data_IF_999496605278
#
_entry.id   IF_999496605278
#
_cell.length_a   1.000
_cell.length_b   1.000
_cell.length_c   1.000
_cell.angle_alpha   90.00
_cell.angle_beta   90.00
_cell.angle_gamma   90.00
#
_symmetry.space_group_name_H-M   'P 1'
#
loop_
_entity.id
_entity.type
_entity.pdbx_description
1 polymer ?
#
# COMPACT_ATOMS: atom_id res chain seq x y z
N UNK A 1 18.89 11.43 6.10
CA UNK A 1 19.01 11.92 6.58
C UNK A 1 20.72 12.19 7.12
N UNK A 2 20.83 13.29 7.06
CA UNK A 2 22.11 13.57 7.17
C UNK A 2 22.87 14.63 8.63
N UNK A 3 23.74 13.79 9.37
CA UNK A 3 24.37 14.54 10.58
C UNK A 3 25.98 14.74 10.51
N UNK A 4 26.38 15.50 11.19
CA UNK A 4 27.75 16.12 10.99
C UNK A 4 28.38 15.66 9.44
N UNK A 5 27.73 15.77 8.75
CA UNK A 5 28.06 15.45 7.29
C UNK A 5 27.77 14.39 6.26
N UNK A 6 27.51 13.34 7.48
CA UNK A 6 27.45 11.93 6.63
C UNK A 6 26.01 11.59 6.81
N UNK A 7 25.31 10.24 5.82
CA UNK A 7 24.67 9.83 5.85
C UNK A 7 23.99 9.13 6.95
N UNK A 8 22.98 8.74 7.65
CA UNK A 8 22.63 8.46 8.59
C UNK A 8 21.64 7.37 8.57
N UNK A 9 20.72 7.65 7.43
CA UNK A 9 19.80 6.64 7.05
C UNK A 9 18.73 7.53 6.14
N UNK A 10 18.31 6.07 5.45
CA UNK A 10 17.48 6.61 4.04
C UNK A 10 15.77 5.97 4.24
N UNK A 11 14.82 6.87 4.33
CA UNK A 11 13.33 6.19 4.06
C UNK A 11 12.56 6.59 2.70
N UNK A 12 11.79 5.84 2.88
CA UNK A 12 11.28 5.97 1.12
C UNK A 12 9.27 5.92 1.50
N UNK A 13 8.76 6.55 0.94
CA UNK A 13 7.94 6.99 1.20
C UNK A 13 6.65 6.91 -0.01
N UNK A 14 5.63 6.06 -0.29
CA UNK A 14 4.66 6.29 -1.47
C UNK A 14 3.61 7.42 -0.84
N UNK A 15 3.48 7.83 -1.72
CA UNK A 15 2.30 8.83 -1.62
C UNK A 15 1.16 8.60 -2.40
N UNK A 16 -0.27 8.39 -1.89
CA UNK A 16 -1.14 8.27 -2.98
C UNK A 16 -2.18 9.21 -3.25
N UNK A 17 -1.96 9.68 -3.80
CA UNK A 17 -3.01 11.20 -3.80
C UNK A 17 -4.11 10.55 -4.81
N UNK A 18 -4.71 11.53 -4.82
CA UNK A 18 -6.49 11.86 -5.11
C UNK A 18 -6.59 12.58 -6.17
N UNK A 19 -5.93 13.55 -6.88
CA UNK A 19 -5.21 14.68 -7.54
C UNK A 19 -4.35 14.64 -8.38
N UNK A 20 -4.48 14.95 -9.61
CA UNK A 20 -3.06 14.93 -10.84
C UNK A 20 -1.91 15.80 -10.31
N UNK A 21 -0.43 15.23 -10.01
CA UNK A 21 0.37 16.30 -9.80
C UNK A 21 0.45 17.56 -9.74
N UNK A 22 -0.03 18.05 -8.73
CA UNK A 22 0.50 19.45 -8.14
C UNK A 22 2.06 19.14 -6.97
N UNK A 23 3.26 18.99 -7.49
CA UNK A 23 4.47 18.12 -7.01
C UNK A 23 4.32 19.49 -5.13
N UNK A 24 4.22 20.77 -5.78
CA UNK A 24 4.20 21.47 -4.58
C UNK A 24 3.56 21.07 -3.07
N UNK A 25 1.81 20.76 -3.93
CA UNK A 25 0.99 20.63 -2.67
C UNK A 25 1.36 18.92 -2.02
N UNK A 26 2.10 17.89 -2.97
CA UNK A 26 1.65 16.73 -2.68
C UNK A 26 3.31 16.77 -1.56
N UNK A 27 4.43 17.66 -1.47
CA UNK A 27 5.50 18.11 -0.82
C UNK A 27 5.01 18.53 0.52
N UNK A 28 3.93 18.96 0.55
CA UNK A 28 3.26 20.26 1.69
C UNK A 28 2.98 19.35 2.56
N UNK A 29 2.08 18.36 2.28
CA UNK A 29 0.98 17.14 2.52
C UNK A 29 1.64 16.74 3.37
N UNK A 30 3.15 15.61 2.22
CA UNK A 30 4.31 14.62 2.87
C UNK A 30 5.17 15.11 4.39
N UNK A 31 5.42 16.86 4.05
CA UNK A 31 5.93 16.98 4.91
C UNK A 31 5.13 17.21 6.16
N UNK A 32 3.38 17.53 6.52
CA UNK A 32 2.72 17.47 7.37
C UNK A 32 2.79 16.32 8.39
N UNK A 33 2.15 15.30 7.29
CA UNK A 33 2.06 13.77 7.43
C UNK A 33 3.64 13.37 8.82
N UNK A 34 4.78 13.64 7.48
CA UNK A 34 5.91 12.88 7.90
C UNK A 34 6.01 13.33 9.46
N UNK A 35 6.20 14.80 9.85
CA UNK A 35 6.79 15.56 10.71
C UNK A 35 5.51 15.44 12.25
N UNK A 36 4.27 15.05 11.53
CA UNK A 36 3.39 14.93 12.62
C UNK A 36 3.46 13.65 13.77
N UNK A 37 4.10 12.53 13.16
CA UNK A 37 4.04 11.47 14.21
C UNK A 37 5.83 11.40 14.76
N UNK A 38 6.76 12.11 14.25
CA UNK A 38 8.05 12.30 14.13
C UNK A 38 8.77 12.90 15.46
N UNK A 39 9.08 12.68 15.86
CA UNK A 39 9.20 14.00 17.51
C UNK A 39 10.78 14.21 17.25
N UNK A 40 11.61 13.78 16.15
CA UNK A 40 12.89 14.68 15.74
C UNK A 40 12.63 15.71 15.10
N UNK A 41 13.17 16.90 15.09
CA UNK A 41 12.81 18.32 13.55
C UNK A 41 13.98 18.33 13.56
N UNK A 42 14.51 18.21 12.40
CA UNK A 42 16.03 19.12 11.90
C UNK A 42 15.91 20.40 12.02
N UNK A 43 17.12 20.84 12.65
CA UNK A 43 17.44 22.45 11.83
C UNK A 43 16.91 22.89 10.58
N UNK A 44 17.13 21.88 9.49
CA UNK A 44 17.04 22.40 8.24
C UNK A 44 16.55 21.18 7.27
N UNK A 45 15.63 21.49 6.46
CA UNK A 45 15.04 20.78 5.79
C UNK A 45 15.73 20.99 3.95
N UNK A 46 16.05 20.06 3.30
CA UNK A 46 16.35 20.68 1.69
C UNK A 46 15.50 20.11 0.99
N UNK A 47 14.55 20.60 0.09
CA UNK A 47 13.72 20.64 -0.61
C UNK A 47 14.03 20.51 -1.77
N UNK A 48 13.27 19.85 -3.08
CA UNK A 48 13.64 19.60 -4.40
C UNK A 48 12.77 21.12 -5.38
N UNK A 49 11.71 21.61 -4.71
CA UNK A 49 11.12 22.37 -5.03
C UNK A 49 10.31 23.56 -3.79
N UNK A 50 9.73 23.85 -4.54
CA UNK A 50 9.32 25.02 -3.00
C UNK A 50 7.67 24.25 -3.19
N UNK A 51 7.07 24.66 -2.01
CA UNK A 51 5.73 23.72 -1.56
C UNK A 51 5.00 24.92 -0.81
N UNK A 52 3.55 24.21 -0.99
CA UNK A 52 2.49 24.98 -0.91
C UNK A 52 2.56 25.12 0.64
N UNK A 53 1.99 26.69 1.50
CA UNK A 53 2.14 26.94 2.58
C UNK A 53 3.16 27.20 3.23
N UNK A 54 4.52 27.17 2.79
CA UNK A 54 5.78 27.04 3.26
C UNK A 54 5.87 27.63 4.54
N UNK A 55 5.23 28.97 4.24
CA UNK A 55 5.62 29.92 5.95
C UNK A 55 5.01 29.22 6.96
N UNK A 56 3.64 28.86 6.49
CA UNK A 56 3.08 27.84 7.92
C UNK A 56 3.37 27.04 8.27
N UNK A 57 4.22 25.94 7.65
CA UNK A 57 4.82 24.89 7.40
C UNK A 57 6.03 25.11 8.48
N UNK A 58 6.64 26.36 7.77
CA UNK A 58 8.10 26.19 8.72
C UNK A 58 7.45 27.25 10.21
N UNK A 59 6.83 27.34 10.27
CA UNK A 59 6.21 28.58 11.42
C UNK A 59 5.81 27.20 12.33
N UNK A 60 5.09 25.98 11.95
CA UNK A 60 4.70 25.09 12.74
C UNK A 60 5.74 24.55 13.27
N UNK A 61 6.57 23.95 12.00
CA UNK A 61 7.76 22.85 12.59
C UNK A 61 8.25 23.73 13.77
N UNK A 62 8.75 25.27 13.38
CA UNK A 62 9.78 25.64 14.46
C UNK A 62 9.10 25.74 15.88
N UNK A 63 7.82 25.84 16.00
CA UNK A 63 6.61 25.93 16.87
C UNK A 63 7.36 24.28 17.63
N UNK A 64 6.53 23.19 16.84
CA UNK A 64 6.65 22.02 17.44
C UNK A 64 8.27 21.32 17.79
N UNK A 65 9.80 21.97 16.93
CA UNK A 65 10.82 22.09 17.45
C UNK A 65 11.26 22.50 18.93
N UNK A 66 10.83 23.75 18.86
CA UNK A 66 11.39 24.98 20.02
C UNK A 66 12.41 25.62 19.48
N UNK A 67 12.69 25.40 18.65
CA UNK A 67 13.94 26.47 17.49
C UNK A 67 13.53 26.50 16.33
N UNK A 68 14.15 27.78 15.59
CA UNK A 68 14.02 28.03 14.42
C UNK A 68 14.40 26.76 13.00
N UNK A 69 13.31 26.48 12.39
CA UNK A 69 13.47 25.62 11.25
C UNK A 69 13.54 26.23 9.98
N UNK A 70 14.95 25.82 9.22
CA UNK A 70 14.42 26.58 7.93
C UNK A 70 14.46 25.38 6.86
N UNK A 71 13.54 25.91 5.79
CA UNK A 71 13.30 25.22 4.58
C UNK A 71 13.89 25.43 3.67
N UNK A 72 14.71 25.11 2.93
CA UNK A 72 15.41 25.70 1.42
C UNK A 72 15.82 24.72 0.42
N UNK A 73 15.24 25.11 -0.20
CA UNK A 73 15.71 24.85 -1.94
C UNK A 73 17.05 25.27 -2.80
N UNK A 74 17.90 24.38 -2.64
CA UNK A 74 19.20 24.36 -2.91
C UNK A 74 19.51 24.40 -4.33
N UNK A 75 20.07 25.87 -5.17
CA UNK A 75 20.50 25.92 -6.46
C UNK A 75 21.74 25.89 -6.55
N UNK A 76 22.64 25.38 -6.23
CA UNK A 76 24.28 25.08 -6.24
C UNK A 76 24.71 24.48 -5.38
N UNK A 77 25.98 23.92 -5.56
CA UNK A 77 26.88 23.36 -4.29
C UNK A 77 26.47 21.85 -4.34
N UNK A 78 26.63 21.00 -2.72
CA UNK A 78 26.83 19.93 -2.25
C UNK A 78 25.48 19.78 -2.12
N UNK A 79 24.78 20.73 -1.16
CA UNK A 79 23.13 20.70 -1.14
C UNK A 79 22.42 20.49 -2.15
N UNK A 80 22.75 21.08 -3.31
CA UNK A 80 21.76 20.67 -4.88
C UNK A 80 22.13 19.26 -4.98
N UNK A 81 23.32 18.45 -4.76
CA UNK A 81 23.60 17.39 -5.04
C UNK A 81 23.31 16.01 -4.64
N UNK A 82 22.98 16.49 -3.21
CA UNK A 82 22.10 15.88 -2.05
C UNK A 82 20.62 15.19 -2.41
N UNK A 83 19.96 16.81 -2.57
CA UNK A 83 18.33 16.70 -3.17
C UNK A 83 18.19 16.04 -4.60
N UNK A 84 19.48 16.40 -5.68
CA UNK A 84 19.15 15.57 -6.74
C UNK A 84 19.12 14.04 -6.73
N UNK A 85 20.52 13.33 -5.94
CA UNK A 85 20.19 12.22 -5.34
C UNK A 85 19.19 11.73 -4.65
N UNK A 86 18.82 12.26 -3.95
CA UNK A 86 17.44 11.85 -3.43
C UNK A 86 16.15 11.51 -4.57
N UNK A 87 15.97 12.72 -5.30
CA UNK A 87 15.06 13.07 -6.21
C UNK A 87 15.56 11.50 -7.19
N UNK A 88 16.62 11.00 -7.68
CA UNK A 88 16.82 10.54 -8.64
C UNK A 88 16.65 8.89 -7.81
N UNK A 89 16.64 8.26 -6.76
CA UNK A 89 16.39 7.42 -6.08
C UNK A 89 15.02 7.66 -5.79
N UNK A 90 14.00 8.08 -5.52
CA UNK A 90 12.73 8.00 -5.44
C UNK A 90 12.23 8.01 -6.83
N UNK A 91 13.10 8.36 -7.85
CA UNK A 91 12.64 8.16 -9.27
C UNK A 91 12.67 6.41 -9.65
N UNK A 92 13.63 6.35 -9.34
CA UNK A 92 14.24 4.41 -9.85
C UNK A 92 13.15 3.91 -8.82
N UNK A 93 12.76 4.12 -7.36
CA UNK A 93 11.56 3.59 -6.55
C UNK A 93 10.72 3.41 -6.94
N UNK A 94 10.24 4.49 -7.66
CA UNK A 94 8.52 4.57 -8.64
C UNK A 94 8.78 3.75 -9.75
N UNK A 95 9.63 3.64 -10.24
CA UNK A 95 9.66 2.89 -11.05
C UNK A 95 9.38 1.40 -11.09
N UNK A 96 10.14 1.04 -9.77
CA UNK A 96 10.78 -0.46 -9.40
C UNK A 96 9.38 -0.85 -9.02
N UNK A 97 8.48 -0.22 -8.59
CA UNK A 97 7.55 -0.13 -7.87
C UNK A 97 6.40 -0.62 -8.77
N UNK A 98 6.18 0.48 -10.28
CA UNK A 98 5.28 0.41 -11.52
C UNK A 98 6.24 -0.88 -12.30
N UNK A 99 7.00 -1.24 -12.15
CA UNK A 99 7.28 -2.62 -13.18
C UNK A 99 7.13 -3.99 -12.05
N UNK A 100 6.96 -3.68 -10.85
CA UNK A 100 6.65 -4.64 -9.92
C UNK A 100 4.84 -4.79 -9.91
N UNK A 101 4.12 -3.57 -10.28
CA UNK A 101 2.99 -3.91 -10.42
C UNK A 101 2.51 -4.10 -11.43
N UNK A 102 2.95 -3.77 -12.82
CA UNK A 102 2.83 -4.54 -14.19
C UNK A 102 2.92 -5.80 -14.18
N UNK A 103 3.83 -6.35 -13.30
CA UNK A 103 4.46 -7.74 -13.69
C UNK A 103 3.19 -8.34 -12.71
N UNK A 104 2.46 -8.08 -11.56
CA UNK A 104 1.72 -8.58 -10.93
C UNK A 104 0.33 -9.07 -11.74
N UNK A 105 -0.01 -7.72 -12.36
CA UNK A 105 -1.41 -7.43 -13.04
C UNK A 105 -1.12 -8.78 -14.00
N UNK A 106 -0.15 -9.00 -14.94
CA UNK A 106 0.08 -9.99 -16.23
C UNK A 106 0.39 -11.04 -15.64
N UNK A 107 0.87 -11.30 -14.57
CA UNK A 107 0.95 -12.69 -13.99
C UNK A 107 -0.81 -13.13 -13.45
N UNK A 108 -1.14 -12.47 -12.58
CA UNK A 108 -2.90 -12.68 -12.67
C UNK A 108 -3.76 -13.00 -13.66
N UNK A 109 -3.20 -11.87 -14.88
CA UNK A 109 -3.86 -12.59 -16.26
C UNK A 109 -3.88 -13.55 -16.90
N UNK A 110 -2.56 -13.73 -16.64
CA UNK A 110 -2.04 -15.10 -17.51
C UNK A 110 -2.57 -16.12 -16.29
N UNK A 111 -3.04 -16.16 -15.35
CA UNK A 111 -3.18 -17.30 -14.53
C UNK A 111 -4.64 -17.80 -14.88
N UNK A 112 -5.82 -16.84 -14.73
CA UNK A 112 -6.72 -16.65 -15.13
C UNK A 112 -7.16 -17.26 -16.56
N UNK A 113 -6.24 -17.47 -17.08
CA UNK A 113 -6.66 -18.00 -18.52
C UNK A 113 -5.82 -19.17 -18.73
N UNK A 114 -4.54 -19.25 -17.98
CA UNK A 114 -4.48 -20.49 -17.69
C UNK A 114 -5.40 -21.79 -17.13
N UNK A 115 -6.20 -21.36 -16.03
CA UNK A 115 -7.16 -21.68 -15.22
C UNK A 115 -8.72 -21.89 -16.66
N UNK A 116 -8.83 -20.77 -17.24
CA UNK A 116 -9.96 -21.05 -18.01
C UNK A 116 -9.55 -22.31 -19.20
N UNK A 117 -8.27 -22.09 -19.70
CA UNK A 117 -8.04 -23.48 -20.48
C UNK A 117 -8.06 -24.76 -20.14
N UNK A 118 -7.16 -25.10 -18.87
CA UNK A 118 -7.08 -26.28 -18.11
C UNK A 118 -8.46 -26.45 -17.92
N UNK A 119 -9.66 -25.36 -17.56
CA UNK A 119 -11.18 -25.99 -17.13
C UNK A 119 -11.69 -25.77 -18.00
N UNK A 120 -11.53 -25.89 -19.18
CA UNK A 120 -12.57 -25.74 -20.81
C UNK A 120 -13.58 -24.54 -20.33
N UNK A 121 -13.43 -23.34 -19.70
CA UNK A 121 -14.29 -23.05 -19.50
C UNK A 121 -14.78 -21.72 -20.49
N UNK A 122 -16.43 -21.29 -20.61
CA UNK A 122 -16.59 -20.71 -22.04
C UNK A 122 -16.05 -19.15 -22.16
N UNK A 123 -15.59 -18.75 -21.21
CA UNK A 123 -15.45 -17.55 -20.46
C UNK A 123 -14.59 -17.52 -19.24
N UNK A 124 -13.73 -16.34 -19.55
CA UNK A 124 -12.38 -16.01 -18.12
C UNK A 124 -13.11 -15.74 -16.92
N UNK A 125 -12.80 -16.66 -15.39
CA UNK A 125 -13.24 -16.64 -14.43
C UNK A 125 -13.17 -15.36 -13.93
N UNK A 126 -13.52 -14.30 -13.82
CA UNK A 126 -13.31 -13.37 -13.05
C UNK A 126 -13.79 -13.46 -11.84
N UNK A 127 -14.48 -13.85 -11.00
CA UNK A 127 -15.33 -14.59 -9.98
C UNK A 127 -14.99 -16.09 -9.74
N UNK A 128 -14.10 -16.15 -8.58
CA UNK A 128 -13.92 -17.58 -8.28
C UNK A 128 -14.06 -17.66 -6.47
N UNK A 129 -14.65 -18.69 -6.00
CA UNK A 129 -15.15 -19.16 -4.98
C UNK A 129 -14.54 -20.77 -4.49
N UNK A 130 -14.20 -20.15 -3.16
CA UNK A 130 -13.68 -21.46 -2.91
C UNK A 130 -14.65 -21.63 -1.85
N UNK A 131 -15.04 -23.19 -0.56
CA UNK A 131 -15.62 -23.57 -0.26
C UNK A 131 -14.98 -24.42 1.03
N UNK A 132 -14.98 -24.67 2.14
CA UNK A 132 -14.07 -25.39 3.22
C UNK A 132 -15.32 -25.63 4.30
N UNK A 133 -15.79 -27.07 4.83
CA UNK A 133 -16.40 -27.52 6.00
C UNK A 133 -15.45 -27.40 6.74
N UNK A 134 -15.44 -27.31 8.32
CA UNK A 134 -14.99 -27.37 9.81
C UNK A 134 -15.79 -27.86 10.68
N UNK A 135 -15.14 -29.00 10.59
CA UNK A 135 -15.60 -30.03 12.05
C UNK A 135 -15.25 -30.04 12.95
N UNK A 136 -15.22 -29.20 13.95
CA UNK A 136 -14.79 -30.05 15.82
C UNK A 136 -15.41 -30.66 16.15
N UNK A 137 -14.86 -32.17 16.59
CA UNK A 137 -15.41 -33.04 17.07
C UNK A 137 -16.80 -33.32 16.81
N UNK A 138 -17.51 -32.94 16.03
CA UNK A 138 -19.26 -33.18 15.89
C UNK A 138 -19.52 -32.42 16.28
N UNK A 139 -19.56 -31.24 17.06
CA UNK A 139 -20.31 -30.10 18.08
C UNK A 139 -20.89 -28.99 17.28
N UNK A 140 -19.97 -28.29 16.43
CA UNK A 140 -20.72 -27.01 15.98
C UNK A 140 -19.53 -26.95 14.33
N UNK A 141 -20.26 -27.75 13.42
CA UNK A 141 -19.90 -27.48 12.33
C UNK A 141 -20.19 -26.02 11.35
N UNK A 142 -19.02 -25.74 10.77
CA UNK A 142 -18.78 -24.15 10.15
C UNK A 142 -18.24 -24.41 8.69
N UNK A 143 -19.35 -23.89 8.10
CA UNK A 143 -18.41 -23.45 6.53
C UNK A 143 -17.50 -22.27 6.19
N UNK A 144 -17.05 -21.98 5.55
CA UNK A 144 -16.00 -20.79 5.06
C UNK A 144 -16.16 -20.66 3.75
N UNK A 145 -16.59 -19.47 3.28
CA UNK A 145 -16.40 -19.23 1.94
C UNK A 145 -15.36 -18.07 1.48
N UNK A 146 -14.10 -18.19 0.75
CA UNK A 146 -13.27 -16.94 0.52
C UNK A 146 -13.66 -16.80 -0.80
N UNK A 147 -13.63 -15.60 -1.63
CA UNK A 147 -13.45 -15.19 -2.69
C UNK A 147 -12.55 -14.51 -3.17
N UNK A 148 -12.19 -15.40 -4.59
CA UNK A 148 -11.04 -14.02 -5.50
C UNK A 148 -12.23 -13.23 -6.62
N UNK A 149 -11.64 -12.20 -6.85
CA UNK A 149 -12.15 -11.60 -8.19
C UNK A 149 -10.82 -10.66 -9.07
N UNK A 150 -11.13 -10.95 -9.91
CA UNK A 150 -9.91 -10.54 -11.24
C UNK A 150 -8.34 -10.84 -10.64
N UNK A 151 -8.50 -12.27 -9.97
CA UNK A 151 -7.60 -12.73 -9.67
C UNK A 151 -6.89 -12.47 -8.13
N UNK A 152 -7.26 -11.81 -7.60
CA UNK A 152 -7.27 -10.65 -6.21
C UNK A 152 -8.35 -11.56 -5.06
N UNK A 153 -7.48 -11.76 -4.01
CA UNK A 153 -8.67 -11.95 -2.88
C UNK A 153 -9.30 -10.68 -2.24
N UNK A 154 -11.11 -11.37 -2.03
CA UNK A 154 -11.61 -10.14 -2.29
C UNK A 154 -12.50 -10.09 -0.77
N UNK A 155 -11.77 -9.87 0.31
CA UNK A 155 -11.78 -9.99 1.49
C UNK A 155 -13.34 -9.84 2.56
N UNK A 156 -14.03 -8.70 1.81
CA UNK A 156 -15.26 -7.81 1.61
C UNK A 156 -15.95 -9.08 1.61
N UNK A 157 -15.99 -9.95 0.68
CA UNK A 157 -17.35 -10.86 -0.19
C UNK A 157 -17.05 -12.66 0.91
N UNK A 158 -16.17 -12.66 2.01
CA UNK A 158 -15.63 -13.68 2.22
C UNK A 158 -17.21 -13.58 3.53
N UNK A 159 -17.64 -15.56 3.54
CA UNK A 159 -18.42 -15.42 4.60
C UNK A 159 -18.11 -16.70 5.57
N UNK A 160 -19.23 -16.45 6.97
CA UNK A 160 -18.91 -18.30 7.26
C UNK A 160 -20.42 -18.58 7.55
N UNK A 161 -20.86 -20.02 6.72
CA UNK A 161 -21.91 -20.06 7.37
C UNK A 161 -22.14 -21.23 8.79
N UNK A 162 -22.84 -21.29 9.67
CA UNK A 162 -23.38 -22.26 10.44
C UNK A 162 -24.38 -23.09 9.79
N UNK A 163 -24.00 -24.36 9.82
CA UNK A 163 -24.72 -25.55 9.55
C UNK A 163 -25.67 -25.86 10.83
N UNK A 164 -26.88 -26.17 10.27
CA UNK A 164 -28.03 -26.40 11.54
C UNK A 164 -28.93 -27.50 11.26
N UNK A 165 -28.74 -27.97 9.96
CA UNK A 165 -29.66 -29.26 9.42
C UNK A 165 -28.94 -30.54 9.18
N UNK A 166 -27.81 -30.70 9.32
CA UNK A 166 -26.92 -31.80 8.88
C UNK A 166 -26.79 -32.10 10.56
N UNK A 167 -26.81 -33.35 11.00
CA UNK A 167 -26.63 -34.47 11.92
C UNK A 167 -25.74 -35.61 11.62
N UNK A 168 -24.52 -34.82 12.76
CA UNK A 168 -23.44 -35.55 12.72
C UNK A 168 -22.44 -35.55 11.82
N UNK A 169 -21.19 -36.11 10.89
CA UNK A 169 -20.12 -35.71 10.39
C UNK A 169 -20.88 -36.24 9.13
N UNK A 170 -20.87 -35.26 8.31
CA UNK A 170 -21.29 -35.65 6.49
C UNK A 170 -20.95 -33.89 5.95
N UNK A 171 -19.52 -34.15 5.35
CA UNK A 171 -19.37 -33.20 4.45
C UNK A 171 -20.23 -32.93 3.32
N UNK A 172 -20.01 -33.74 2.55
CA UNK A 172 -21.15 -33.85 1.59
C UNK A 172 -22.52 -33.12 1.94
N UNK A 173 -23.44 -33.17 2.50
CA UNK A 173 -24.60 -32.94 3.10
C UNK A 173 -24.68 -31.11 3.55
N UNK A 174 -23.64 -31.21 4.48
CA UNK A 174 -22.82 -29.83 5.53
C UNK A 174 -22.73 -28.75 3.82
N UNK A 175 -22.12 -29.36 3.01
CA UNK A 175 -21.59 -28.44 1.90
C UNK A 175 -22.75 -28.13 0.88
N UNK A 176 -23.89 -29.31 0.66
CA UNK A 176 -25.05 -28.90 -0.08
C UNK A 176 -25.83 -28.32 0.67
N UNK A 177 -26.03 -28.01 1.86
CA UNK A 177 -26.48 -27.17 3.08
C UNK A 177 -26.26 -25.72 2.70
N UNK A 178 -24.77 -25.46 2.19
CA UNK A 178 -24.45 -23.93 2.46
C UNK A 178 -24.36 -23.57 0.83
N UNK A 179 -24.24 -24.05 0.10
CA UNK A 179 -24.62 -23.74 -1.42
C UNK A 179 -25.86 -23.63 -1.87
#
# INVERSE_FOLDING_TARGET
FVRHGQLIGREQFIMTSAHDDDSPHVLADFVKQYYDSVAQIPQRLLLQHKMDDERVITEWLSNKRGKNVELSVPKRGEKRKLVEMVAENAHQGLLQLKSRWLSDINARESAMQELQEQLNLPRLPRRVECYDISNIQGTTPVGSMVVFEDGQPKASHYRRFQIKTVDGINDYAMMQEML
#
